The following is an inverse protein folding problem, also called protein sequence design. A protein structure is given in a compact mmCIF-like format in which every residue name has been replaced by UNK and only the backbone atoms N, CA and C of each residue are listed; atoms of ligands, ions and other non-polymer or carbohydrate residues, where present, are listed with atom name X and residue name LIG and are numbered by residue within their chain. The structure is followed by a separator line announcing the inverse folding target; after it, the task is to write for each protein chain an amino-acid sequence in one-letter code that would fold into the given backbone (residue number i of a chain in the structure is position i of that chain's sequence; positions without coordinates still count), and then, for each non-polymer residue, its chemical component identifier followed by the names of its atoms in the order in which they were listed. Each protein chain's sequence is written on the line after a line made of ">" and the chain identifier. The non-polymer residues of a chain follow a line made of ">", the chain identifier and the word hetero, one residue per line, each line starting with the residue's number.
data_IF_163065851695
#
_entry.id   IF_163065851695
#
_cell.length_a   1.000
_cell.length_b   1.000
_cell.length_c   1.000
_cell.angle_alpha   90.00
_cell.angle_beta   90.00
_cell.angle_gamma   90.00
#
_symmetry.space_group_name_H-M   'P 1'
#
loop_
_entity.id
_entity.type
_entity.pdbx_description
1 polymer ?
#
# COMPACT_ATOMS: atom_id res chain seq x y z
N UNK A 1 -2.29 28.69 -3.95
CA UNK A 1 -1.18 28.31 -4.74
C UNK A 1 -1.53 27.29 -5.05
N UNK A 2 -1.81 27.46 -6.81
CA UNK A 2 -2.06 26.01 -7.46
C UNK A 2 -0.79 25.62 -7.87
N UNK A 3 -0.67 24.30 -7.57
CA UNK A 3 0.33 23.47 -7.96
C UNK A 3 0.70 23.41 -9.60
N UNK A 4 1.95 23.15 -9.50
CA UNK A 4 2.42 22.81 -11.44
C UNK A 4 1.65 21.29 -11.54
N UNK A 5 0.97 21.57 -12.93
CA UNK A 5 0.61 20.69 -13.45
C UNK A 5 1.48 19.23 -13.69
N UNK A 6 1.20 18.07 -12.94
CA UNK A 6 2.25 17.11 -13.12
C UNK A 6 2.35 16.79 -14.50
N UNK A 7 3.58 16.77 -15.32
CA UNK A 7 3.13 15.99 -16.49
C UNK A 7 3.50 14.28 -16.32
N UNK A 8 2.60 13.67 -16.72
CA UNK A 8 2.39 12.30 -16.52
C UNK A 8 2.10 12.04 -15.55
N UNK A 9 1.33 12.11 -15.00
CA UNK A 9 0.62 11.44 -13.27
C UNK A 9 0.59 10.09 -13.77
N UNK A 10 0.70 9.69 -12.43
CA UNK A 10 0.35 7.81 -12.56
C UNK A 10 -1.09 8.01 -11.91
N UNK A 11 -1.48 8.58 -10.92
CA UNK A 11 -2.74 8.65 -10.32
C UNK A 11 -3.42 9.89 -11.12
N UNK A 12 -4.69 10.25 -11.46
CA UNK A 12 -5.25 11.18 -11.90
C UNK A 12 -6.78 11.08 -10.56
N UNK A 13 -6.61 12.23 -9.83
CA UNK A 13 -8.55 11.79 -9.11
C UNK A 13 -8.99 13.18 -9.81
N UNK A 14 -10.29 12.93 -10.32
CA UNK A 14 -11.37 13.68 -10.59
C UNK A 14 -12.42 13.94 -9.91
N UNK A 15 -12.76 15.00 -9.11
CA UNK A 15 -14.63 15.15 -8.52
C UNK A 15 -14.97 13.79 -7.75
N UNK A 16 -13.87 13.15 -6.94
CA UNK A 16 -14.19 12.51 -6.01
C UNK A 16 -14.84 12.69 -5.09
N UNK A 17 -15.83 12.39 -4.75
CA UNK A 17 -16.57 12.12 -3.71
C UNK A 17 -16.95 10.63 -2.99
N UNK A 18 -16.47 10.71 -1.68
CA UNK A 18 -16.93 9.32 -0.58
C UNK A 18 -17.98 9.44 0.07
N UNK A 19 -18.42 8.40 0.19
CA UNK A 19 -19.79 8.57 1.23
C UNK A 19 -19.75 7.62 2.29
N UNK A 20 -20.13 7.51 3.60
CA UNK A 20 -21.03 6.39 4.27
C UNK A 20 -22.37 6.43 4.49
N UNK A 21 -23.33 5.63 4.16
CA UNK A 21 -24.07 6.03 4.07
C UNK A 21 -25.18 7.18 3.24
N UNK A 22 -25.13 8.36 4.09
CA UNK A 22 -25.54 9.20 3.19
C UNK A 22 -24.73 10.60 3.65
N UNK A 23 -24.00 10.52 4.43
CA UNK A 23 -23.07 11.39 5.17
C UNK A 23 -21.76 11.36 4.01
N UNK A 24 -21.24 12.33 3.49
CA UNK A 24 -20.49 12.76 2.65
C UNK A 24 -19.18 13.19 3.25
N UNK A 25 -17.84 12.26 3.30
CA UNK A 25 -16.92 12.42 3.53
C UNK A 25 -15.54 12.80 2.84
N UNK A 26 -15.80 12.95 1.49
CA UNK A 26 -14.65 13.40 0.48
C UNK A 26 -15.77 14.37 -0.35
N UNK A 27 -15.41 15.17 -1.02
CA UNK A 27 -16.36 16.37 -1.46
C UNK A 27 -15.07 16.62 -2.33
N UNK A 28 -15.72 16.49 -3.69
CA UNK A 28 -14.89 17.25 -4.91
C UNK A 28 -12.89 17.31 -5.21
N UNK A 29 -12.60 16.14 -4.09
CA UNK A 29 -11.35 15.91 -4.64
C UNK A 29 -10.86 15.52 -6.22
N UNK A 30 -10.01 17.04 -6.12
CA UNK A 30 -9.00 16.69 -7.21
C UNK A 30 -7.44 16.96 -7.10
N UNK A 31 -7.09 15.68 -7.51
CA UNK A 31 -5.20 15.39 -7.67
C UNK A 31 -5.03 14.68 -8.18
N UNK A 32 -3.20 15.14 -8.39
CA UNK A 32 -2.65 14.30 -9.65
C UNK A 32 -1.61 13.84 -8.97
N UNK A 33 -0.91 12.60 -8.75
CA UNK A 33 0.10 11.80 -8.19
C UNK A 33 1.30 11.64 -8.99
N UNK A 34 2.30 12.23 -9.35
CA UNK A 34 3.73 11.78 -9.95
C UNK A 34 4.33 10.26 -9.69
N UNK A 35 4.28 9.55 -10.73
CA UNK A 35 4.88 8.03 -10.94
C UNK A 35 6.35 8.35 -10.00
N UNK A 36 6.73 7.21 -9.30
CA UNK A 36 7.92 7.25 -8.55
C UNK A 36 8.41 8.05 -8.03
N UNK A 37 7.29 8.90 -6.96
CA UNK A 37 7.39 9.69 -5.51
C UNK A 37 6.55 9.67 -4.66
N UNK A 38 6.87 10.28 -3.65
CA UNK A 38 6.46 10.13 -2.71
C UNK A 38 4.94 10.98 -2.53
N UNK A 39 3.80 11.01 -2.01
CA UNK A 39 2.65 12.09 -2.37
C UNK A 39 2.38 11.95 -0.60
N UNK A 40 2.66 13.26 0.15
CA UNK A 40 1.94 12.97 1.50
C UNK A 40 0.75 13.86 1.53
N UNK A 41 -0.25 12.78 2.22
CA UNK A 41 -1.18 13.41 2.67
C UNK A 41 -1.45 14.21 4.14
N UNK A 42 -1.58 15.54 4.38
CA UNK A 42 -1.47 15.84 5.76
C UNK A 42 -2.55 16.65 6.37
N UNK A 43 -3.00 16.60 7.21
CA UNK A 43 -4.21 16.78 8.15
C UNK A 43 -4.45 16.72 9.04
N UNK A 44 -5.33 16.99 9.70
CA UNK A 44 -6.23 16.76 11.27
C UNK A 44 -6.35 15.48 11.28
N UNK A 45 -6.35 14.28 12.51
CA UNK A 45 -7.62 13.05 12.78
C UNK A 45 -9.06 13.06 12.20
N UNK A 46 -9.39 12.37 11.13
CA UNK A 46 -10.61 12.29 10.30
C UNK A 46 -10.89 13.02 9.73
N UNK A 47 -9.98 14.02 8.76
CA UNK A 47 -10.34 14.80 7.67
C UNK A 47 -10.36 13.80 6.57
N UNK A 48 -10.78 12.32 6.41
CA UNK A 48 -10.72 11.97 5.16
C UNK A 48 -9.34 11.00 4.73
N UNK A 49 -8.17 11.02 5.50
CA UNK A 49 -6.71 10.68 4.90
C UNK A 49 -6.65 9.02 4.27
N UNK A 50 -6.84 8.36 5.58
CA UNK A 50 -7.14 7.11 5.34
C UNK A 50 -8.39 6.54 4.17
N UNK A 51 -9.73 7.54 4.68
CA UNK A 51 -10.89 7.26 3.46
C UNK A 51 -10.13 7.28 1.88
N UNK A 52 -9.78 8.47 1.60
CA UNK A 52 -9.05 8.85 0.25
C UNK A 52 -7.79 7.59 0.06
N UNK A 53 -7.04 7.36 0.79
CA UNK A 53 -6.32 6.48 0.50
C UNK A 53 -7.06 4.98 -0.08
N UNK A 54 -8.08 3.97 0.44
CA UNK A 54 -8.84 3.29 0.66
C UNK A 54 -9.98 3.19 -0.73
N UNK A 55 -9.85 4.25 -1.38
CA UNK A 55 -10.91 4.67 -2.65
C UNK A 55 -9.83 4.07 -3.67
N UNK A 56 -8.31 4.30 -3.70
CA UNK A 56 -8.01 3.74 -4.74
C UNK A 56 -7.60 2.54 -5.02
N UNK A 57 -7.65 1.28 -3.82
CA UNK A 57 -7.72 0.03 -4.18
C UNK A 57 -9.27 -0.48 -3.81
N UNK A 58 -9.96 0.18 -3.87
CA UNK A 58 -11.58 0.25 -3.55
C UNK A 58 -11.58 -0.75 -2.55
N UNK A 59 -11.06 -0.80 -1.38
CA UNK A 59 -11.04 -1.48 -0.08
C UNK A 59 -12.37 -1.09 0.46
N UNK A 60 -13.46 0.27 0.68
CA UNK A 60 -14.53 0.50 0.63
C UNK A 60 -15.82 -0.63 0.47
N UNK A 61 -15.21 -1.25 -0.92
CA UNK A 61 -16.28 -1.97 -1.06
C UNK A 61 -16.50 -3.60 -0.37
N UNK A 62 -15.72 -4.04 0.77
CA UNK A 62 -15.76 -4.77 1.24
C UNK A 62 -17.12 -4.45 2.73
N UNK A 63 -17.55 -3.20 2.29
CA UNK A 63 -18.61 -2.56 3.91
C UNK A 63 -19.79 -2.17 2.97
N UNK A 64 -20.44 -2.60 3.94
CA UNK A 64 -21.88 -1.87 3.25
C UNK A 64 -22.27 -0.85 3.49
N UNK A 65 -23.24 -0.01 2.33
CA UNK A 65 -23.60 1.16 2.17
C UNK A 65 -22.24 2.34 2.42
N UNK A 66 -20.96 1.93 1.81
CA UNK A 66 -19.74 2.67 1.54
C UNK A 66 -19.58 3.39 0.00
N UNK A 67 -19.80 4.44 -0.39
CA UNK A 67 -19.69 5.13 -1.77
C UNK A 67 -18.54 5.72 -2.74
N UNK A 68 -18.20 5.27 -3.33
CA UNK A 68 -16.86 6.53 -4.23
C UNK A 68 -17.73 6.65 -5.66
N UNK A 69 -18.34 8.17 -6.09
CA UNK A 69 -18.17 8.30 -7.48
C UNK A 69 -17.14 9.39 -8.12
N UNK A 70 -17.49 9.89 -9.28
CA UNK A 70 -16.44 10.41 -9.90
C UNK A 70 -14.97 9.70 -10.49
N UNK A 71 -13.86 10.21 -10.58
CA UNK A 71 -13.12 9.30 -11.61
C UNK A 71 -11.65 9.01 -10.62
N UNK A 72 -11.07 7.97 -10.62
CA UNK A 72 -9.39 7.43 -10.22
C UNK A 72 -8.95 6.83 -11.42
N UNK A 73 -8.08 7.90 -12.21
CA UNK A 73 -7.53 7.20 -13.39
C UNK A 73 -5.97 6.18 -13.20
N UNK A 74 -5.65 5.32 -13.35
CA UNK A 74 -4.58 4.78 -13.28
C UNK A 74 -3.84 4.42 -14.49
N UNK A 75 -3.05 4.42 -15.39
CA UNK A 75 -2.45 4.54 -16.30
C UNK A 75 -3.34 4.40 -17.32
N UNK A 76 -4.19 5.51 -17.54
CA UNK A 76 -5.38 6.26 -18.23
C UNK A 76 -6.91 4.76 -17.80
N UNK A 77 -6.69 4.15 -17.47
CA UNK A 77 -7.70 3.83 -16.57
C UNK A 77 -8.61 3.55 -15.57
N UNK A 78 -10.03 4.01 -15.70
CA UNK A 78 -10.86 4.94 -14.38
C UNK A 78 -10.87 3.35 -13.74
N UNK A 79 -10.22 3.39 -12.84
CA UNK A 79 -10.33 1.85 -11.27
C UNK A 79 -11.58 2.10 -10.48
N UNK A 80 -12.63 2.95 -11.04
CA UNK A 80 -13.52 3.44 -10.04
C UNK A 80 -14.97 2.30 -11.52
N UNK A 81 -14.71 1.89 -12.65
CA UNK A 81 -15.90 1.40 -13.33
C UNK A 81 -15.86 -0.11 -12.69
N UNK A 82 -16.89 -0.49 -12.77
CA UNK A 82 -17.61 -1.50 -12.24
C UNK A 82 -17.12 -2.87 -12.69
N UNK A 83 -16.64 -2.87 -14.19
CA UNK A 83 -15.76 -3.95 -14.93
C UNK A 83 -14.64 -3.82 -14.49
N UNK A 84 -13.91 -2.95 -13.55
CA UNK A 84 -12.57 -3.20 -13.08
C UNK A 84 -12.66 -4.54 -12.25
N UNK A 85 -11.66 -5.69 -12.18
CA UNK A 85 -11.64 -6.80 -12.32
C UNK A 85 -10.43 -6.41 -10.94
N UNK A 86 -11.31 -6.29 -9.56
CA UNK A 86 -10.74 -6.37 -8.38
C UNK A 86 -8.90 -6.84 -7.81
N UNK A 87 -9.31 -7.96 -8.22
CA UNK A 87 -7.76 -8.65 -7.77
C UNK A 87 -6.95 -7.95 -8.42
N UNK A 88 -7.36 -8.27 -10.07
CA UNK A 88 -5.66 -7.23 -10.57
C UNK A 88 -5.64 -5.89 -10.43
N UNK A 89 -6.95 -5.31 -9.73
CA UNK A 89 -6.26 -3.42 -9.03
C UNK A 89 -5.66 -3.75 -8.34
N UNK A 90 -5.49 -4.80 -7.21
CA UNK A 90 -5.37 -4.75 -5.61
C UNK A 90 -3.65 -5.14 -5.65
N UNK A 91 -3.49 -6.09 -6.86
CA UNK A 91 -2.16 -6.64 -7.06
C UNK A 91 -1.30 -5.56 -7.42
N UNK A 92 -1.92 -4.24 -8.36
CA UNK A 92 -1.26 -3.24 -8.79
C UNK A 92 -1.38 -2.43 -7.79
N UNK A 93 -2.19 -2.27 -6.87
CA UNK A 93 -1.84 -1.06 -5.73
C UNK A 93 -1.82 -1.83 -4.66
N UNK A 94 -0.56 -1.99 -3.84
CA UNK A 94 -0.03 -2.41 -2.70
C UNK A 94 -1.11 -1.31 -1.18
N UNK A 95 -0.94 -1.85 -0.28
CA UNK A 95 -1.76 -1.18 1.19
C UNK A 95 -1.12 -1.85 2.55
N UNK A 96 -0.29 -0.87 3.55
CA UNK A 96 0.47 -1.26 4.49
C UNK A 96 -0.69 -0.48 5.56
N UNK A 97 -1.29 -0.53 6.56
CA UNK A 97 -2.36 -0.31 7.40
C UNK A 97 -1.67 -0.06 8.67
N UNK A 98 -2.04 1.47 9.40
CA UNK A 98 -1.59 2.02 10.24
C UNK A 98 -1.23 1.31 11.08
N UNK A 99 -1.89 0.13 11.70
CA UNK A 99 -1.35 -0.67 13.18
C UNK A 99 -0.88 -2.18 12.07
N UNK A 100 0.41 -2.81 12.49
CA UNK A 100 0.91 -4.05 11.48
C UNK A 100 -0.24 -5.25 11.79
N UNK A 101 -0.46 -5.19 11.02
CA UNK A 101 -1.32 -7.19 10.90
C UNK A 101 -0.47 -7.95 9.84
N UNK A 102 0.82 -8.35 10.69
CA UNK A 102 1.38 -10.39 10.21
C UNK A 102 0.66 -11.00 9.60
N UNK A 103 -0.09 -11.97 9.20
CA UNK A 103 -0.93 -13.27 8.93
C UNK A 103 -0.36 -14.07 9.96
N UNK A 104 -1.07 -14.60 10.69
CA UNK A 104 -1.02 -15.97 11.81
C UNK A 104 0.33 -16.87 10.90
N UNK A 105 0.81 -16.78 10.39
CA UNK A 105 2.00 -17.94 9.13
C UNK A 105 3.29 -17.59 9.16
N UNK A 106 4.24 -18.20 8.62
CA UNK A 106 5.52 -17.74 8.86
C UNK A 106 5.98 -16.83 8.02
N UNK A 107 7.42 -15.79 8.57
CA UNK A 107 7.80 -14.64 7.80
C UNK A 107 7.84 -15.03 6.47
N UNK A 108 8.58 -16.28 6.01
CA UNK A 108 8.70 -16.23 4.58
C UNK A 108 6.88 -16.38 4.16
N UNK A 109 5.98 -17.46 4.48
CA UNK A 109 4.59 -17.31 4.17
C UNK A 109 3.82 -15.84 4.04
N UNK A 110 4.04 -15.00 5.18
CA UNK A 110 3.58 -14.16 4.57
C UNK A 110 4.18 -13.11 3.87
N UNK A 111 4.90 -13.15 3.12
CA UNK A 111 5.64 -12.29 1.63
C UNK A 111 5.23 -13.55 0.30
N UNK A 112 5.57 -14.73 0.86
CA UNK A 112 4.49 -15.81 -0.60
C UNK A 112 3.31 -15.71 -0.56
N UNK A 113 2.73 -15.69 0.43
CA UNK A 113 1.51 -15.87 0.24
C UNK A 113 0.46 -14.62 -0.85
N UNK A 114 1.25 -13.29 -0.62
CA UNK A 114 0.39 -12.53 -1.99
C UNK A 114 1.16 -12.78 -3.51
N UNK A 115 2.48 -13.33 -3.47
CA UNK A 115 2.75 -13.75 -5.00
C UNK A 115 2.41 -15.32 -5.51
N UNK A 116 2.01 -16.12 -4.60
CA UNK A 116 1.40 -17.45 -5.22
C UNK A 116 -0.48 -17.14 -5.77
N UNK A 117 -0.89 -16.22 -4.99
CA UNK A 117 -2.21 -15.92 -5.91
C UNK A 117 -2.07 -15.19 -7.41
N UNK A 118 -0.99 -14.45 -7.76
CA UNK A 118 -0.76 -14.31 -8.79
C UNK A 118 0.50 -14.38 -9.60
N UNK A 119 1.11 -15.22 -9.36
CA UNK A 119 2.50 -15.77 -10.06
C UNK A 119 2.68 -17.08 -9.46
N UNK A 120 3.01 -17.79 -10.77
CA UNK A 120 3.03 -19.72 -10.44
C UNK A 120 4.84 -19.49 -10.81
N UNK A 121 5.47 -19.29 -9.87
CA UNK A 121 6.78 -19.45 -9.65
C UNK A 121 7.27 -20.83 -8.85
N UNK A 122 8.22 -21.54 -9.39
CA UNK A 122 9.04 -22.51 -8.87
C UNK A 122 9.28 -22.01 -7.38
N UNK A 123 10.08 -23.12 -6.64
CA UNK A 123 10.42 -22.72 -5.40
C UNK A 123 11.83 -22.00 -5.25
N UNK A 124 12.67 -21.83 -6.15
CA UNK A 124 14.21 -21.29 -6.33
C UNK A 124 13.72 -19.80 -6.88
N UNK A 125 12.61 -19.69 -7.63
CA UNK A 125 12.31 -18.49 -8.15
C UNK A 125 11.46 -17.27 -6.85
N UNK A 126 10.41 -18.47 -6.32
CA UNK A 126 9.88 -17.89 -5.21
C UNK A 126 10.85 -17.56 -3.47
N UNK A 127 11.61 -18.29 -3.32
CA UNK A 127 12.93 -17.83 -2.60
C UNK A 127 13.30 -16.50 -2.64
N UNK A 128 14.07 -16.46 -4.12
CA UNK A 128 15.06 -15.25 -4.43
C UNK A 128 13.56 -13.91 -4.13
N UNK A 129 12.55 -14.04 -4.79
CA UNK A 129 11.40 -12.78 -4.21
C UNK A 129 10.93 -12.80 -3.29
N UNK A 130 11.27 -13.58 -2.29
CA UNK A 130 10.73 -13.43 -0.53
C UNK A 130 12.45 -12.67 -0.14
N UNK A 131 13.40 -13.34 -0.18
CA UNK A 131 14.86 -12.39 -0.25
C UNK A 131 15.00 -10.90 -0.69
N UNK A 132 14.81 -11.12 -2.08
CA UNK A 132 14.25 -9.66 -2.31
C UNK A 132 13.42 -8.31 -1.50
N UNK A 133 12.27 -8.77 -1.29
CA UNK A 133 11.27 -8.53 -0.95
C UNK A 133 12.20 -8.35 1.17
N UNK A 134 12.32 -8.88 1.61
CA UNK A 134 12.97 -9.18 2.83
C UNK A 134 13.76 -8.04 2.96
N UNK A 135 15.13 -7.71 1.91
CA UNK A 135 15.91 -6.92 1.89
C UNK A 135 15.29 -5.26 1.26
N UNK A 136 14.74 -5.38 0.53
CA UNK A 136 13.82 -3.94 0.12
C UNK A 136 13.24 -3.32 0.94
N UNK A 137 12.57 -3.96 2.46
CA UNK A 137 11.94 -3.40 3.35
C UNK A 137 13.03 -3.42 4.92
N UNK A 138 14.08 -3.49 3.99
CA UNK A 138 15.27 -3.38 5.34
C UNK A 138 15.44 -4.81 6.66
N UNK A 139 14.47 -6.01 6.25
CA UNK A 139 14.35 -7.02 7.41
C UNK A 139 15.14 -7.87 7.12
N UNK A 140 15.69 -8.27 5.79
CA UNK A 140 16.18 -9.56 5.37
C UNK A 140 17.85 -10.03 6.81
N UNK A 141 18.42 -8.96 7.02
CA UNK A 141 19.65 -9.14 7.94
C UNK A 141 19.12 -9.67 9.57
N UNK A 142 17.72 -8.65 9.84
CA UNK A 142 17.47 -10.00 11.21
C UNK A 142 16.62 -11.21 10.98
N UNK A 143 15.93 -11.46 9.95
CA UNK A 143 15.17 -13.06 9.85
C UNK A 143 15.58 -13.77 9.12
N UNK A 144 16.81 -13.96 8.21
CA UNK A 144 17.05 -14.81 7.46
C UNK A 144 17.31 -16.15 8.25
N UNK A 145 17.50 -15.94 8.98
CA UNK A 145 17.65 -17.37 9.71
C UNK A 145 16.56 -17.72 10.85
N UNK A 146 15.50 -17.45 10.77
CA UNK A 146 14.33 -17.85 11.00
C UNK A 146 12.49 -17.35 10.23
N UNK A 147 13.10 -17.66 8.43
CA UNK A 147 12.08 -17.50 7.81
C UNK A 147 10.68 -18.19 8.50
N UNK A 148 11.03 -19.43 9.12
CA UNK A 148 10.22 -20.62 9.60
C UNK A 148 9.15 -19.87 10.57
N UNK A 149 9.61 -19.23 11.11
CA UNK A 149 9.43 -18.75 12.61
C UNK A 149 7.94 -17.86 12.24
N UNK A 150 6.91 -17.22 13.01
CA UNK A 150 5.82 -16.85 13.17
C UNK A 150 6.23 -15.37 12.91
N UNK A 151 5.33 -14.89 11.84
CA UNK A 151 5.54 -13.33 11.47
C UNK A 151 5.26 -12.37 12.63
N UNK A 152 4.29 -12.91 13.58
CA UNK A 152 3.66 -12.18 14.61
C UNK A 152 4.27 -12.49 15.32
N UNK A 153 5.46 -12.49 16.02
CA UNK A 153 6.51 -12.72 17.17
C UNK A 153 7.27 -12.09 16.98
N UNK A 154 7.46 -11.31 15.71
CA UNK A 154 8.21 -10.13 15.64
C UNK A 154 8.01 -8.88 16.33
N UNK A 155 9.09 -7.60 16.61
CA UNK A 155 8.57 -6.34 17.13
C UNK A 155 7.71 -5.77 16.10
N UNK A 156 7.14 -4.64 16.94
CA UNK A 156 6.22 -3.82 16.19
C UNK A 156 6.74 -3.61 15.15
N UNK A 157 7.94 -2.95 15.15
CA UNK A 157 9.05 -2.07 13.99
C UNK A 157 9.62 -2.76 12.89
N UNK A 158 9.60 -4.44 13.57
CA UNK A 158 10.26 -5.58 12.64
C UNK A 158 8.41 -5.90 11.72
N UNK A 159 7.21 -6.47 12.86
CA UNK A 159 5.92 -6.63 11.59
C UNK A 159 6.05 -5.32 11.20
N UNK A 160 6.02 -4.51 11.04
CA UNK A 160 5.68 -3.55 10.14
C UNK A 160 6.57 -3.43 8.64
N UNK A 161 7.82 -3.64 8.59
CA UNK A 161 8.82 -3.80 7.94
C UNK A 161 8.46 -5.28 7.01
N UNK A 162 7.85 -6.06 7.71
CA UNK A 162 7.06 -7.79 6.99
C UNK A 162 6.04 -7.15 6.33
N UNK A 163 4.91 -6.39 6.88
CA UNK A 163 3.95 -5.95 6.12
C UNK A 163 4.27 -4.92 5.12
N UNK A 164 4.84 -4.21 4.69
CA UNK A 164 6.12 -3.38 3.83
C UNK A 164 6.43 -4.41 2.96
N UNK A 165 7.10 -5.42 3.28
CA UNK A 165 7.72 -6.72 2.18
C UNK A 165 6.62 -7.48 1.63
N UNK A 166 5.51 -7.92 2.30
CA UNK A 166 4.29 -8.28 2.01
C UNK A 166 3.62 -7.96 0.65
N UNK A 167 3.72 -6.59 1.39
CA UNK A 167 2.90 -5.21 -0.29
C UNK A 167 4.04 -5.31 -1.33
N UNK A 168 5.56 -5.21 -1.36
CA UNK A 168 5.93 -5.10 -2.55
C UNK A 168 6.20 -6.38 -3.16
N UNK A 169 5.61 -7.17 -2.80
CA UNK A 169 6.80 -8.91 -2.76
C UNK A 169 5.74 -9.06 -4.46
N UNK A 170 4.54 -8.53 -4.48
CA UNK A 170 3.62 -8.87 -5.68
C UNK A 170 3.95 -7.79 -6.57
N UNK A 171 4.81 -6.47 -6.45
CA UNK A 171 5.42 -5.71 -7.27
C UNK A 171 4.38 -4.82 -7.73
N UNK A 172 3.80 -4.01 -7.13
CA UNK A 172 2.70 -3.00 -7.24
C UNK A 172 3.18 -2.00 -8.01
N UNK A 173 2.58 -0.98 -8.49
CA UNK A 173 2.55 0.00 -9.32
C UNK A 173 2.83 0.98 -8.34
N UNK A 174 1.47 0.95 -7.10
CA UNK A 174 1.25 2.08 -6.60
C UNK A 174 1.34 1.81 -5.01
N UNK A 175 1.91 2.11 -3.76
CA UNK A 175 2.04 1.35 -2.32
C UNK A 175 1.37 2.69 -1.73
N UNK A 176 0.11 2.23 -1.13
CA UNK A 176 -0.27 3.03 0.16
C UNK A 176 -0.25 2.58 1.44
N UNK A 177 0.27 3.98 2.13
CA UNK A 177 1.02 3.41 3.66
C UNK A 177 0.03 4.74 4.54
N UNK A 178 -0.64 3.75 4.92
CA UNK A 178 -1.67 4.39 5.85
C UNK A 178 -1.33 4.46 7.19
N UNK A 179 -0.39 5.72 7.67
CA UNK A 179 0.24 6.27 8.89
C UNK A 179 1.28 4.97 9.78
N UNK A 180 2.00 4.92 8.84
CA UNK A 180 3.38 3.30 8.82
C UNK A 180 3.84 3.62 10.11
N UNK A 181 3.90 4.52 10.57
CA UNK A 181 4.75 5.37 11.83
C UNK A 181 3.82 5.11 12.84
N UNK A 182 2.68 5.38 12.85
CA UNK A 182 2.09 5.99 14.45
C UNK A 182 2.12 5.56 15.37
N UNK A 183 2.37 4.16 15.21
CA UNK A 183 2.21 2.91 16.32
C UNK A 183 3.73 2.17 16.64
N UNK A 184 4.50 3.10 15.89
CA UNK A 184 6.17 2.75 16.61
C UNK A 184 6.96 3.78 17.15
N UNK A 185 7.90 3.11 17.71
CA UNK A 185 9.05 4.00 18.54
C UNK A 185 10.01 4.84 17.44
N UNK A 186 10.31 6.17 18.06
CA UNK A 186 11.03 7.09 17.61
C UNK A 186 12.23 6.05 16.39
N UNK A 187 13.03 4.99 16.67
CA UNK A 187 14.24 4.55 16.00
C UNK A 187 13.73 3.86 15.21
N UNK A 188 12.71 3.15 15.13
CA UNK A 188 11.54 2.44 14.27
C UNK A 188 10.93 2.99 13.29
N UNK A 189 10.68 4.51 13.63
CA UNK A 189 9.94 5.30 12.93
C UNK A 189 10.95 5.95 11.80
N UNK A 190 12.29 6.12 12.60
CA UNK A 190 13.38 6.96 11.57
C UNK A 190 13.50 5.64 10.39
N UNK A 191 13.60 4.52 10.48
CA UNK A 191 13.92 3.43 10.01
C UNK A 191 12.64 3.01 8.52
N UNK A 192 11.53 3.52 9.06
CA UNK A 192 10.77 3.58 8.06
C UNK A 192 10.27 4.58 7.51
N UNK A 193 11.05 6.14 7.66
CA UNK A 193 10.94 6.86 6.84
C UNK A 193 11.90 6.75 5.69
N UNK A 194 13.20 6.27 6.11
CA UNK A 194 14.62 6.21 5.37
C UNK A 194 14.15 4.60 4.48
N UNK A 195 13.20 4.28 4.50
CA UNK A 195 12.28 2.82 3.75
C UNK A 195 11.78 3.56 2.53
N UNK A 196 11.02 4.25 3.03
CA UNK A 196 10.23 4.82 2.24
C UNK A 196 10.93 5.70 1.17
N UNK A 197 11.87 6.51 1.38
CA UNK A 197 12.58 7.18 0.98
C UNK A 197 13.54 6.42 -0.56
N UNK A 198 14.02 5.15 -0.22
CA UNK A 198 14.56 3.93 -0.87
C UNK A 198 13.38 3.43 -1.88
N UNK A 199 12.25 3.65 -1.24
CA UNK A 199 11.28 2.43 -2.20
C UNK A 199 10.55 3.28 -3.20
N UNK A 200 10.41 5.03 -3.53
CA UNK A 200 10.13 5.69 -4.32
C UNK A 200 11.14 5.46 -5.89
N UNK A 201 11.99 5.13 -5.27
CA UNK A 201 12.67 4.84 -6.88
C UNK A 201 12.42 3.55 -7.51
N UNK A 202 11.70 2.53 -6.45
CA UNK A 202 11.09 1.27 -7.60
C UNK A 202 9.50 1.55 -8.03
N UNK A 203 8.84 2.24 -7.12
CA UNK A 203 7.23 2.23 -6.55
C UNK A 203 6.85 4.11 -6.40
N UNK A 204 5.56 4.10 -6.69
CA UNK A 204 4.69 4.87 -6.75
C UNK A 204 4.48 5.11 -5.23
N UNK A 205 4.62 6.13 -4.30
CA UNK A 205 4.35 6.06 -3.15
C UNK A 205 3.28 7.23 -2.34
#
# INVERSE_FOLDING_TARGET
>A
MTAEPIANPKVVVKDLNFYYGNFRALKDINLSIAEKMVTAFIGPSGCGKSTLLRTFNRMYQLYPKQKATGEIILDGANILDPKQDLNMLRAKIGMVFQKPTPFPMSIYDNIAFGVKLYENLNRHDMEVRVEWALKKAALWEEVKDKLKQSGTGLSGGQQQRLCIARAIAVKPQVLLLDEPTSALDPISTAHIEKLIDELKEDFTI
#
